data_IF_061441121791
#
_entry.id   IF_061441121791
#
_cell.length_a   1.000
_cell.length_b   1.000
_cell.length_c   1.000
_cell.angle_alpha   90.00
_cell.angle_beta   90.00
_cell.angle_gamma   90.00
#
_symmetry.space_group_name_H-M   'P 1'
#
loop_
_entity.id
_entity.type
_entity.pdbx_description
1 polymer ?
#
# COMPACT_ATOMS: atom_id res chain seq x y z
N UNK A 1 9.16 -14.51 5.84
CA UNK A 1 8.55 -13.20 5.75
C UNK A 1 9.43 -13.27 4.37
N UNK A 2 9.08 -12.42 3.78
CA UNK A 2 9.49 -12.11 2.45
C UNK A 2 10.75 -10.97 2.22
N UNK A 3 11.64 -11.21 1.87
CA UNK A 3 12.64 -10.28 1.54
C UNK A 3 12.49 -8.86 1.11
N UNK A 4 11.00 -7.98 1.15
CA UNK A 4 10.51 -6.77 0.29
C UNK A 4 10.04 -6.22 1.86
N UNK A 5 9.46 -7.28 3.01
CA UNK A 5 9.14 -6.92 3.97
C UNK A 5 10.47 -6.49 4.84
N UNK A 6 11.12 -7.54 4.97
CA UNK A 6 12.73 -7.10 5.48
C UNK A 6 13.47 -5.71 5.38
N UNK A 7 13.51 -6.06 3.96
CA UNK A 7 13.67 -4.27 3.43
C UNK A 7 13.31 -3.21 3.94
N UNK A 8 11.73 -2.44 3.69
CA UNK A 8 10.77 -2.28 4.28
C UNK A 8 11.03 -1.66 5.68
N UNK A 9 11.25 -2.88 6.58
CA UNK A 9 11.18 -2.47 7.95
C UNK A 9 12.43 -2.28 8.32
N UNK A 10 13.50 -2.77 7.86
CA UNK A 10 14.99 -1.72 7.44
C UNK A 10 14.93 -0.28 7.88
N UNK A 11 14.85 -0.16 6.22
CA UNK A 11 14.59 1.32 6.11
C UNK A 11 13.65 2.34 6.27
N UNK A 12 13.04 1.85 7.08
CA UNK A 12 11.43 2.57 7.46
C UNK A 12 12.05 2.69 8.80
N UNK A 13 12.67 1.61 9.58
CA UNK A 13 12.78 1.98 11.03
C UNK A 13 11.64 1.20 11.52
N UNK A 14 10.71 0.03 11.25
CA UNK A 14 9.29 -0.91 11.78
C UNK A 14 9.70 -1.45 12.10
N UNK A 15 8.71 -2.23 12.96
CA UNK A 15 9.19 -3.64 13.21
C UNK A 15 8.62 -4.77 11.64
N UNK A 16 9.03 -5.39 11.89
CA UNK A 16 8.52 -6.59 10.57
C UNK A 16 6.95 -7.28 9.94
N UNK A 17 6.42 -7.26 11.04
CA UNK A 17 5.11 -7.82 11.61
C UNK A 17 4.32 -6.38 11.09
N UNK A 18 4.64 -5.09 11.52
CA UNK A 18 4.01 -3.86 11.41
C UNK A 18 4.52 -3.44 9.63
N UNK A 19 5.64 -3.72 8.99
CA UNK A 19 5.91 -3.38 7.80
C UNK A 19 5.24 -4.58 6.67
N UNK A 20 5.06 -5.82 7.17
CA UNK A 20 4.29 -6.67 6.30
C UNK A 20 3.14 -6.05 6.43
N UNK A 21 2.25 -5.64 7.53
CA UNK A 21 0.52 -5.60 7.30
C UNK A 21 0.73 -4.07 6.41
N UNK A 22 1.36 -2.83 6.84
CA UNK A 22 1.28 -1.72 6.39
C UNK A 22 1.76 -1.87 4.64
N UNK A 23 2.31 -2.73 3.98
CA UNK A 23 3.04 -2.95 3.09
C UNK A 23 1.34 -3.61 2.21
N UNK A 24 0.82 -4.31 2.65
CA UNK A 24 -0.01 -5.33 2.52
C UNK A 24 -1.21 -4.19 2.29
N UNK A 25 -2.01 -3.29 2.95
CA UNK A 25 -2.61 -2.66 3.29
C UNK A 25 -2.54 -0.99 1.80
N UNK A 26 -1.38 -0.86 1.93
CA UNK A 26 -0.84 -0.01 1.25
C UNK A 26 -1.22 -0.40 -0.28
N UNK A 27 -0.82 -1.18 -0.82
CA UNK A 27 -0.86 -1.97 -1.93
C UNK A 27 -2.10 -2.52 -2.32
N UNK A 28 -3.30 -2.82 -1.57
CA UNK A 28 -4.45 -3.32 -1.09
C UNK A 28 -5.36 -2.04 -1.55
N UNK A 29 -4.80 -1.13 -1.04
CA UNK A 29 -5.15 0.56 -1.29
C UNK A 29 -5.11 1.07 -2.72
N UNK A 30 -3.70 0.97 -3.81
CA UNK A 30 -3.53 1.12 -4.71
C UNK A 30 -4.72 0.46 -5.93
N UNK A 31 -4.73 -1.25 -5.24
CA UNK A 31 -5.80 -2.19 -6.58
C UNK A 31 -6.89 -1.76 -5.95
N UNK A 32 -7.24 -0.97 -4.73
CA UNK A 32 -9.21 -0.85 -5.23
C UNK A 32 -9.30 0.32 -5.93
N UNK A 33 -8.14 1.29 -5.93
CA UNK A 33 -8.55 3.03 -6.41
C UNK A 33 -7.91 2.84 -7.98
N UNK A 34 -7.75 1.99 -8.25
CA UNK A 34 -6.81 2.21 -9.96
C UNK A 34 -7.89 1.41 -10.43
N UNK A 35 -8.35 1.67 -11.69
CA UNK A 35 -9.50 1.20 -12.71
C UNK A 35 -8.73 0.69 -14.00
N UNK A 36 -7.42 1.14 -14.17
CA UNK A 36 -6.26 0.85 -15.06
C UNK A 36 -5.58 -0.23 -15.39
N UNK A 37 -5.24 -1.03 -14.73
CA UNK A 37 -5.12 -2.50 -14.75
C UNK A 37 -3.34 -2.02 -14.50
N UNK A 38 -2.53 -0.72 -14.74
CA UNK A 38 -1.32 -0.32 -14.11
C UNK A 38 -0.90 -1.10 -12.95
N UNK A 39 -1.97 -0.80 -12.06
CA UNK A 39 -1.60 -1.34 -10.55
C UNK A 39 -1.44 -2.86 -10.52
N UNK A 40 -2.51 -3.96 -11.25
CA UNK A 40 -2.11 -5.06 -11.12
C UNK A 40 -1.15 -5.32 -11.71
N UNK A 41 -0.25 -5.65 -13.01
CA UNK A 41 0.89 -5.47 -13.36
C UNK A 41 2.12 -4.87 -12.58
N UNK A 42 1.90 -4.06 -12.00
CA UNK A 42 2.91 -3.43 -10.61
C UNK A 42 2.82 -4.49 -9.52
N UNK A 43 2.11 -4.89 -8.80
CA UNK A 43 1.62 -5.80 -7.73
C UNK A 43 2.11 -7.07 -8.12
N UNK A 44 2.29 -7.52 -9.41
CA UNK A 44 2.19 -9.13 -10.08
C UNK A 44 3.90 -8.78 -10.17
N UNK A 45 4.64 -7.80 -10.71
CA UNK A 45 5.69 -7.59 -10.65
C UNK A 45 6.95 -8.01 -9.19
N UNK A 46 6.31 -7.49 -8.59
CA UNK A 46 7.16 -6.93 -7.06
C UNK A 46 6.86 -8.69 -6.31
N UNK A 47 7.68 -9.20 -5.99
CA UNK A 47 8.13 -10.37 -5.34
C UNK A 47 6.92 -10.62 -4.19
N UNK A 48 5.91 -11.38 -3.86
CA UNK A 48 5.27 -11.54 -2.54
C UNK A 48 4.23 -10.82 -2.56
N UNK A 49 4.30 -9.77 -2.77
CA UNK A 49 3.18 -8.82 -2.75
C UNK A 49 1.68 -8.84 -3.31
N UNK A 50 1.52 -9.80 -4.30
CA UNK A 50 -0.16 -9.90 -4.87
C UNK A 50 -0.62 -11.34 -3.09
N UNK A 51 0.80 -11.85 -2.81
CA UNK A 51 0.14 -12.55 -1.29
C UNK A 51 -0.26 -11.59 -0.37
N UNK A 52 0.46 -10.44 0.01
CA UNK A 52 0.17 -9.45 0.92
C UNK A 52 -0.66 -8.50 0.85
N UNK A 53 -1.50 -8.11 -0.57
CA UNK A 53 -2.68 -8.39 -0.98
C UNK A 53 -3.53 -8.81 -0.60
N UNK A 54 -3.56 -10.38 -0.62
CA UNK A 54 -4.88 -10.81 0.01
C UNK A 54 -4.66 -11.42 0.85
N UNK A 55 -3.59 -11.10 2.00
CA UNK A 55 -3.64 -11.42 3.06
C UNK A 55 -4.53 -10.16 4.05
N UNK A 56 -4.26 -8.97 3.26
CA UNK A 56 -4.52 -7.48 4.08
C UNK A 56 -5.14 -6.56 3.29
N UNK A 57 -5.76 -6.78 2.20
CA UNK A 57 -6.98 -5.92 1.58
C UNK A 57 -7.93 -6.19 1.92
N UNK A 58 -7.84 -6.09 3.23
CA UNK A 58 -9.63 -6.58 4.03
C UNK A 58 -9.38 -6.57 5.51
N UNK A 59 -8.29 -6.56 6.49
CA UNK A 59 -8.24 -6.19 7.47
C UNK A 59 -9.07 -5.31 8.51
N UNK A 60 -9.42 -4.21 7.41
CA UNK A 60 -10.87 -3.30 8.18
C UNK A 60 -11.88 -3.44 7.99
N UNK A 61 -12.30 -4.37 7.53
CA UNK A 61 -13.47 -5.49 7.82
C UNK A 61 -13.81 -6.24 9.16
N UNK A 62 -13.90 -5.23 10.08
CA UNK A 62 -14.66 -5.40 11.20
C UNK A 62 -16.07 -4.45 11.63
N UNK A 63 -16.68 -4.30 10.15
CA UNK A 63 -17.97 -3.68 10.09
C UNK A 63 -18.53 -4.38 8.85
N UNK A 64 -19.86 -4.55 9.51
CA UNK A 64 -21.24 -5.35 8.09
C UNK A 64 -20.97 -4.40 7.30
N UNK A 65 -21.47 -5.08 6.02
CA UNK A 65 -21.71 -5.02 4.69
C UNK A 65 -22.12 -4.18 4.23
N UNK A 66 -22.43 -2.58 5.30
CA UNK A 66 -23.05 -1.38 5.01
C UNK A 66 -22.13 -0.38 5.67
N UNK A 67 -21.21 -0.96 6.67
CA UNK A 67 -19.77 -0.29 6.79
C UNK A 67 -18.79 -0.49 6.01
N UNK A 68 -18.75 -1.52 4.95
CA UNK A 68 -18.03 -1.82 3.82
C UNK A 68 -18.20 -0.72 2.77
N UNK A 69 -19.40 -0.56 2.39
CA UNK A 69 -19.85 0.87 1.44
C UNK A 69 -19.55 2.18 1.46
N UNK A 70 -19.84 2.21 3.01
CA UNK A 70 -19.25 3.70 3.61
C UNK A 70 -17.89 4.07 3.49
N UNK A 71 -17.05 2.76 3.80
CA UNK A 71 -14.98 3.04 4.38
C UNK A 71 -14.89 2.88 2.40
N UNK A 72 -15.79 2.20 1.48
CA UNK A 72 -15.49 2.37 0.25
C UNK A 72 -15.37 3.65 -0.76
N UNK A 73 -16.55 4.48 -0.29
CA UNK A 73 -16.65 5.87 -0.33
C UNK A 73 -16.62 7.07 0.19
N UNK A 74 -15.22 6.81 0.84
CA UNK A 74 -14.72 8.15 1.68
C UNK A 74 -13.66 7.57 2.44
N UNK A 75 -12.83 6.86 2.58
CA UNK A 75 -11.40 6.68 2.98
C UNK A 75 -10.11 7.60 2.23
N UNK A 76 -10.34 7.21 0.97
CA UNK A 76 -9.05 7.30 0.59
C UNK A 76 -7.49 7.43 1.01
N UNK A 77 -7.00 8.19 0.43
CA UNK A 77 -5.51 8.61 0.83
C UNK A 77 -5.45 8.54 2.31
N UNK A 78 -6.24 9.59 3.16
CA UNK A 78 -6.46 10.13 4.30
C UNK A 78 -6.40 8.62 5.14
N UNK A 79 -8.04 7.70 4.83
CA UNK A 79 -8.11 6.55 5.32
C UNK A 79 -7.31 5.46 5.32
N UNK A 80 -6.56 5.47 4.78
CA UNK A 80 -5.18 4.59 4.29
C UNK A 80 -4.06 5.30 5.43
N UNK A 81 -3.87 6.14 6.11
CA UNK A 81 -3.07 7.27 6.73
C UNK A 81 -3.61 7.28 8.17
N UNK A 82 -4.82 7.08 8.24
CA UNK A 82 -5.38 6.38 9.95
C UNK A 82 -5.36 5.04 10.23
N UNK A 83 -5.38 3.85 9.25
CA UNK A 83 -5.34 3.04 9.30
C UNK A 83 -3.85 2.23 9.67
N UNK A 84 -3.03 3.08 8.92
CA UNK A 84 -1.25 3.02 9.34
C UNK A 84 -1.01 3.76 10.57
N UNK A 85 -1.54 4.48 11.03
CA UNK A 85 -1.33 5.50 12.52
C UNK A 85 -1.68 4.30 13.32
N UNK A 86 -2.95 4.12 13.10
CA UNK A 86 -3.54 2.48 14.15
C UNK A 86 -2.68 1.68 14.31
N UNK A 87 -1.80 1.09 13.21
CA UNK A 87 -0.57 0.22 13.61
C UNK A 87 0.53 0.82 14.09
N UNK A 88 0.55 2.07 14.62
CA UNK A 88 1.67 2.56 15.77
C UNK A 88 2.35 3.26 14.76
N UNK A 89 2.45 3.48 13.38
CA UNK A 89 3.25 4.31 12.39
C UNK A 89 2.60 6.06 12.49
N UNK A 90 4.31 7.07 12.40
CA UNK A 90 3.95 8.17 12.73
C UNK A 90 4.13 8.86 11.28
N UNK A 91 3.80 9.54 10.92
CA UNK A 91 3.83 10.31 9.65
C UNK A 91 5.24 10.44 9.23
N UNK A 92 6.10 10.83 9.73
CA UNK A 92 7.44 10.51 9.08
C UNK A 92 7.77 8.50 8.45
N UNK A 93 6.89 7.99 9.55
CA UNK A 93 7.01 6.41 8.95
C UNK A 93 6.38 5.78 7.85
N UNK A 94 5.31 6.77 7.67
CA UNK A 94 4.34 6.64 6.49
C UNK A 94 4.79 7.02 5.27
N UNK A 95 5.48 8.21 5.66
CA UNK A 95 5.77 8.71 4.24
C UNK A 95 7.31 8.03 3.82
N UNK A 96 8.31 7.65 4.55
CA UNK A 96 9.03 6.44 4.40
C UNK A 96 8.66 5.03 3.80
N UNK A 97 7.72 4.40 4.25
CA UNK A 97 7.15 3.42 3.68
C UNK A 97 6.46 3.97 2.48
N UNK A 98 6.01 5.25 2.10
CA UNK A 98 5.52 4.91 0.87
C UNK A 98 6.35 4.94 -0.45
N UNK A 99 7.57 5.84 0.10
CA UNK A 99 8.51 5.66 -0.57
C UNK A 99 9.58 4.74 -1.34
N UNK A 100 9.64 3.72 -0.08
CA UNK A 100 9.88 2.53 0.11
C UNK A 100 9.78 1.75 -0.97
N UNK A 101 8.07 1.83 -1.00
CA UNK A 101 7.22 1.08 -1.35
C UNK A 101 7.54 1.22 -3.13
N UNK A 102 7.19 2.39 -3.72
CA UNK A 102 8.10 3.01 -4.78
C UNK A 102 9.15 2.83 -5.42
N UNK A 103 10.02 2.90 -4.67
CA UNK A 103 11.50 2.79 -4.82
C UNK A 103 11.33 1.08 -5.13
N UNK A 104 10.96 0.01 -4.72
CA UNK A 104 10.93 -1.15 -5.12
C UNK A 104 10.28 -1.53 -5.89
N UNK A 105 8.69 -0.89 -6.12
CA UNK A 105 7.95 -1.01 -7.38
C UNK A 105 8.57 -0.17 -8.34
N UNK A 106 9.51 0.64 -8.86
CA UNK A 106 10.61 1.22 -10.35
C UNK A 106 11.30 0.19 -10.43
N UNK A 107 12.07 -0.95 -9.11
CA UNK A 107 12.56 -1.24 -9.53
C UNK A 107 12.46 -2.49 -10.54
N UNK A 108 11.14 -3.57 -9.85
CA UNK A 108 10.32 -4.50 -10.27
C UNK A 108 9.44 -4.71 -11.53
N UNK A 109 8.85 -3.26 -11.78
CA UNK A 109 7.49 -2.83 -12.28
C UNK A 109 7.93 -2.43 -13.73
N UNK A 110 9.37 -1.43 -13.25
CA UNK A 110 9.56 -0.29 -14.26
C UNK A 110 9.30 0.76 -14.04
N UNK A 111 10.31 2.27 -14.03
CA UNK A 111 9.11 3.66 -13.94
C UNK A 111 8.20 3.86 -14.95
N UNK A 112 7.93 3.52 -15.76
CA UNK A 112 6.65 3.44 -16.37
C UNK A 112 5.19 3.29 -16.24
N UNK A 113 5.44 1.79 -15.35
CA UNK A 113 4.82 1.51 -14.94
C UNK A 113 3.96 2.02 -13.35
N UNK A 114 5.14 2.25 -12.86
CA UNK A 114 4.54 3.10 -11.73
C UNK A 114 3.91 4.65 -11.85
N UNK A 115 4.58 5.26 -13.01
CA UNK A 115 4.38 6.59 -12.97
C UNK A 115 2.54 6.21 -13.42
N UNK A 116 2.21 5.48 -14.74
CA UNK A 116 0.97 5.21 -14.46
C UNK A 116 0.00 5.05 -13.32
N UNK A 117 0.54 3.78 -12.76
CA UNK A 117 -0.02 4.14 -11.07
C UNK A 117 -0.15 5.59 -10.22
N UNK A 118 0.72 6.20 -10.24
CA UNK A 118 1.07 7.64 -9.98
C UNK A 118 -0.17 8.39 -10.46
N UNK A 119 0.08 8.54 -11.88
CA UNK A 119 -1.11 9.56 -12.81
C UNK A 119 -2.80 9.06 -12.26
N UNK A 120 -2.84 7.05 -12.04
CA UNK A 120 -4.24 6.65 -11.68
C UNK A 120 -5.09 7.04 -10.59
N UNK A 121 -4.30 7.03 -9.69
CA UNK A 121 -4.52 7.19 -8.23
C UNK A 121 -4.55 8.69 -7.56
N UNK A 122 -6.18 9.29 -7.75
CA UNK A 122 -5.82 10.50 -6.87
C UNK A 122 -4.87 10.64 -5.63
N UNK A 123 -4.01 11.84 -5.51
CA UNK A 123 -3.53 12.66 -4.60
C UNK A 123 -2.29 11.33 -3.85
N UNK A 124 -1.84 10.76 -4.62
CA UNK A 124 -0.53 9.73 -4.39
C UNK A 124 1.00 10.21 -4.80
N UNK A 125 0.81 11.23 -6.28
CA UNK A 125 1.78 12.00 -6.51
C UNK A 125 2.24 13.44 -5.43
N UNK A 126 1.68 13.11 -3.77
CA UNK A 126 1.56 14.07 -2.79
C UNK A 126 2.43 13.29 -1.73
N UNK A 127 2.90 11.94 -1.92
CA UNK A 127 3.65 11.22 -0.99
C UNK A 127 4.53 10.87 -1.90
N UNK A 128 5.12 11.05 -3.01
CA UNK A 128 6.27 10.51 -3.71
C UNK A 128 7.10 11.08 -4.63
#
# INVERSE_FOLDING_TARGET
MSELVTRIADNVGIAPDVAEKALGMMLGFLQREADDGAVARMIEAMPGAAELVAQYNGEGKKGGLLSGLMSAMGGGIMGLGQQLMSLGLGMGEISALAKETIAIAREHAGSEVVDEVVASVPGLSQFV
#
